data_IF_049398147354
#
_entry.id   IF_049398147354
#
_cell.length_a   1.000
_cell.length_b   1.000
_cell.length_c   1.000
_cell.angle_alpha   90.00
_cell.angle_beta   90.00
_cell.angle_gamma   90.00
#
_symmetry.space_group_name_H-M   'P 1'
#
loop_
_entity.id
_entity.type
_entity.pdbx_description
1 polymer ?
#
# COMPACT_ATOMS: atom_id res chain seq x y z
N UNK A 1 -2.25 34.55 -9.14
CA UNK A 1 -1.58 33.76 -8.54
C UNK A 1 -2.26 32.52 -8.37
N UNK A 2 -1.39 31.47 -8.73
CA UNK A 2 -1.95 30.25 -8.81
C UNK A 2 -2.08 29.75 -7.47
N UNK A 3 -2.98 28.94 -7.34
CA UNK A 3 -3.27 28.13 -5.66
C UNK A 3 -2.21 27.13 -6.12
N UNK A 4 -1.06 27.22 -5.55
CA UNK A 4 -0.34 25.79 -5.21
C UNK A 4 -0.84 25.02 -4.08
N UNK A 5 -1.41 23.57 -4.39
CA UNK A 5 -2.20 23.07 -3.74
C UNK A 5 -1.34 22.73 -2.60
N UNK A 6 -1.31 22.99 -1.30
CA UNK A 6 -0.48 22.93 0.22
C UNK A 6 -0.46 21.24 0.07
N UNK A 7 0.26 20.71 -0.08
CA UNK A 7 0.63 19.42 -0.12
C UNK A 7 1.68 19.15 1.54
N UNK A 8 1.01 18.76 2.73
CA UNK A 8 1.53 18.15 3.57
C UNK A 8 2.70 17.48 3.71
N UNK A 9 3.89 17.56 4.00
CA UNK A 9 4.90 16.30 4.30
C UNK A 9 4.65 15.26 4.15
N UNK A 10 3.19 14.22 4.83
CA UNK A 10 2.83 13.25 5.31
C UNK A 10 2.43 12.58 3.62
N UNK A 11 1.59 13.91 2.68
CA UNK A 11 1.58 13.49 1.32
C UNK A 11 2.25 13.47 0.74
N UNK A 12 3.79 14.07 0.45
CA UNK A 12 4.86 13.66 -0.35
C UNK A 12 5.45 12.67 0.03
N UNK A 13 5.33 11.96 1.28
CA UNK A 13 6.23 10.68 1.43
C UNK A 13 5.41 9.25 0.75
N UNK A 14 3.87 9.81 0.69
CA UNK A 14 3.30 8.51 0.14
C UNK A 14 3.36 8.58 -1.22
N UNK A 15 3.64 9.34 -2.02
CA UNK A 15 3.93 9.92 -2.97
C UNK A 15 5.06 9.21 -3.85
N UNK A 16 6.32 9.45 -2.91
CA UNK A 16 7.65 9.03 -3.03
C UNK A 16 7.70 7.39 -2.67
N UNK A 17 6.99 6.46 -2.06
CA UNK A 17 6.96 5.59 -1.78
C UNK A 17 5.93 4.54 -3.12
N UNK A 18 5.34 5.40 -3.67
CA UNK A 18 4.82 4.69 -4.51
C UNK A 18 5.03 4.59 -5.41
N UNK A 19 6.33 5.69 -5.62
CA UNK A 19 7.20 5.76 -7.09
C UNK A 19 8.17 4.73 -6.74
N UNK A 20 8.67 4.08 -5.53
CA UNK A 20 9.63 3.85 -5.17
C UNK A 20 8.84 2.36 -5.64
N UNK A 21 7.82 2.00 -5.29
CA UNK A 21 6.77 0.64 -5.85
C UNK A 21 6.83 0.31 -7.29
N UNK A 22 6.73 1.87 -7.93
CA UNK A 22 6.28 1.45 -9.67
C UNK A 22 7.86 1.08 -9.74
N UNK A 23 9.00 2.04 -9.48
CA UNK A 23 10.58 1.74 -9.85
C UNK A 23 10.33 0.24 -9.88
N UNK A 24 10.39 -0.45 -8.65
CA UNK A 24 11.06 -1.89 -8.41
C UNK A 24 9.57 -2.88 -8.86
N UNK A 25 8.37 -2.20 -9.66
CA UNK A 25 7.24 -3.21 -10.28
C UNK A 25 6.72 -3.82 -9.28
N UNK A 26 6.58 -3.28 -8.30
CA UNK A 26 5.78 -3.40 -6.84
C UNK A 26 4.37 -2.77 -7.00
N UNK A 27 3.68 -1.98 -7.71
CA UNK A 27 3.01 -0.87 -7.47
C UNK A 27 1.36 -1.73 -7.76
N UNK A 28 1.35 -2.78 -8.73
CA UNK A 28 0.42 -3.71 -8.79
C UNK A 28 -0.14 -4.23 -7.59
N UNK A 29 1.03 -4.64 -6.10
CA UNK A 29 -0.01 -5.22 -5.02
C UNK A 29 0.07 -4.36 -3.64
N UNK A 30 0.20 -2.72 -4.23
CA UNK A 30 -1.03 -1.76 -3.24
C UNK A 30 -2.10 -1.12 -3.98
N UNK A 31 -2.52 -1.78 -5.60
CA UNK A 31 -3.66 -1.59 -6.08
C UNK A 31 -5.11 -1.83 -4.99
N UNK A 32 -6.04 -1.22 -5.22
CA UNK A 32 -7.35 -1.55 -4.69
C UNK A 32 -7.76 -3.35 -4.96
N UNK A 33 -7.74 -3.17 -6.14
CA UNK A 33 -7.74 -4.77 -6.34
C UNK A 33 -6.67 -5.73 -6.77
N UNK A 34 -5.77 -5.54 -5.83
CA UNK A 34 -4.66 -6.50 -5.53
C UNK A 34 -5.40 -7.68 -4.86
N UNK A 35 -5.58 -8.96 -5.17
CA UNK A 35 -5.48 -9.95 -4.60
C UNK A 35 -5.06 -11.21 -4.96
N UNK A 36 -4.93 -12.52 -4.43
CA UNK A 36 -4.23 -13.19 -4.46
C UNK A 36 -5.05 -13.99 -5.70
N UNK A 37 -4.14 -14.47 -6.17
CA UNK A 37 -4.59 -15.34 -7.33
C UNK A 37 -5.63 -16.85 -6.69
N UNK A 38 -6.57 -16.69 -7.32
CA UNK A 38 -7.54 -18.08 -7.06
C UNK A 38 -7.47 -19.45 -7.54
N UNK A 39 -7.21 -20.88 -7.59
CA UNK A 39 -7.16 -21.82 -8.14
C UNK A 39 -8.53 -22.39 -8.68
N UNK A 40 -8.85 -22.59 -9.76
CA UNK A 40 -10.38 -23.16 -10.51
C UNK A 40 -10.85 -24.22 -9.89
N UNK A 41 -9.90 -25.15 -9.16
CA UNK A 41 -10.35 -26.54 -8.03
C UNK A 41 -9.43 -26.03 -6.92
N UNK A 42 -9.82 -25.62 -5.69
CA UNK A 42 -9.16 -25.18 -4.82
C UNK A 42 -8.13 -26.90 -4.00
N UNK A 43 -9.32 -27.62 -4.07
CA UNK A 43 -8.53 -29.27 -3.50
C UNK A 43 -7.82 -29.85 -4.67
N UNK A 44 -7.44 -29.21 -5.62
CA UNK A 44 -6.61 -29.87 -7.01
C UNK A 44 -5.96 -28.45 -7.69
N UNK A 45 -5.37 -27.71 -6.83
CA UNK A 45 -4.40 -26.70 -7.93
C UNK A 45 -3.49 -27.09 -8.81
N UNK A 46 -3.94 -27.14 -10.06
CA UNK A 46 -2.59 -27.23 -10.74
C UNK A 46 -1.03 -26.54 -10.53
N UNK A 47 0.25 -27.06 -11.15
CA UNK A 47 1.18 -26.29 -11.34
C UNK A 47 1.83 -24.83 -11.40
N UNK A 48 1.16 -24.63 -12.49
CA UNK A 48 0.85 -23.73 -12.98
C UNK A 48 0.34 -22.25 -11.74
N UNK A 49 -1.16 -23.00 -11.44
CA UNK A 49 -1.61 -22.19 -10.20
C UNK A 49 -0.37 -22.01 -8.97
N UNK A 50 0.09 -22.86 -8.64
CA UNK A 50 0.89 -23.14 -7.32
C UNK A 50 1.69 -21.84 -7.80
N UNK A 51 2.54 -22.14 -8.95
CA UNK A 51 3.91 -20.77 -9.28
C UNK A 51 3.22 -19.72 -9.34
N UNK A 52 1.92 -19.11 -9.95
CA UNK A 52 1.35 -18.20 -9.63
C UNK A 52 0.92 -17.77 -8.18
N UNK A 53 0.31 -18.35 -7.33
CA UNK A 53 0.25 -17.83 -6.32
C UNK A 53 1.64 -17.82 -5.20
N UNK A 54 2.85 -18.87 -5.25
CA UNK A 54 4.09 -18.55 -4.73
C UNK A 54 4.79 -16.97 -5.33
N UNK A 55 4.43 -16.60 -6.27
CA UNK A 55 4.90 -15.36 -7.16
C UNK A 55 4.35 -14.07 -6.99
N UNK A 56 2.92 -14.27 -6.71
CA UNK A 56 2.50 -13.27 -6.33
C UNK A 56 2.40 -13.36 -4.59
N UNK A 57 2.61 -14.00 -4.05
CA UNK A 57 3.09 -14.20 -2.39
C UNK A 57 4.55 -13.23 -2.34
N UNK A 58 5.61 -13.50 -3.43
CA UNK A 58 6.78 -13.11 -3.46
C UNK A 58 6.68 -12.17 -3.05
N UNK A 59 5.94 -11.08 -4.30
CA UNK A 59 5.61 -9.83 -4.65
C UNK A 59 4.90 -9.00 -3.39
N UNK A 60 3.99 -9.78 -2.96
CA UNK A 60 3.27 -8.30 -2.19
C UNK A 60 4.13 -8.68 -0.95
N UNK A 61 4.85 -9.65 -0.65
CA UNK A 61 5.70 -9.53 0.65
C UNK A 61 7.20 -9.02 0.78
N UNK A 62 7.03 -8.48 -0.47
CA UNK A 62 8.41 -7.55 -1.15
C UNK A 62 7.40 -5.88 -1.12
N UNK A 63 6.68 -6.01 -1.54
CA UNK A 63 5.93 -4.68 -1.22
C UNK A 63 5.33 -4.15 -0.07
N UNK A 64 5.42 -5.20 0.98
CA UNK A 64 4.72 -4.87 2.07
C UNK A 64 6.04 -4.73 2.78
N UNK A 65 7.13 -5.06 2.95
CA UNK A 65 8.77 -4.99 3.16
C UNK A 65 9.38 -2.91 2.85
N UNK A 66 8.59 -2.96 1.73
CA UNK A 66 9.34 -1.45 1.14
C UNK A 66 8.07 -0.62 1.86
N UNK A 67 7.06 -0.71 1.87
CA UNK A 67 6.29 0.26 2.66
C UNK A 67 6.55 -0.04 4.31
N UNK A 68 7.15 -1.17 5.01
CA UNK A 68 7.45 -1.34 6.42
C UNK A 68 8.74 -0.17 6.60
N UNK A 69 9.70 -0.27 5.37
CA UNK A 69 11.06 0.49 5.71
C UNK A 69 11.10 1.97 5.53
N UNK A 70 9.84 2.30 4.69
CA UNK A 70 9.71 4.02 4.28
C UNK A 70 8.27 4.60 5.48
N UNK A 71 8.06 3.96 6.18
CA UNK A 71 6.79 4.32 7.13
C UNK A 71 8.12 4.19 8.49
N UNK A 72 7.40 5.71 9.32
CA UNK A 72 8.45 5.76 10.55
C UNK A 72 7.42 5.02 11.76
N UNK A 73 8.03 5.02 12.99
CA UNK A 73 7.14 3.95 14.12
C UNK A 73 5.96 4.49 14.31
N UNK A 74 5.27 5.97 14.61
CA UNK A 74 4.18 6.20 14.55
C UNK A 74 3.17 6.33 13.55
N UNK A 75 3.71 5.42 12.26
CA UNK A 75 2.69 5.27 11.29
C UNK A 75 2.46 3.60 11.47
N UNK A 76 3.89 2.85 11.26
CA UNK A 76 3.88 1.77 11.91
C UNK A 76 2.29 1.01 12.66
N UNK A 77 2.20 1.97 13.54
CA UNK A 77 1.02 1.39 14.40
C UNK A 77 0.24 1.46 13.61
N UNK A 78 -0.12 1.73 12.67
CA UNK A 78 -1.32 1.87 11.90
C UNK A 78 -1.61 0.50 10.69
N UNK A 79 -0.13 0.01 10.69
CA UNK A 79 -0.52 -1.18 9.26
C UNK A 79 0.02 -2.26 10.39
N UNK A 80 0.26 -2.63 11.68
CA UNK A 80 0.09 -3.58 12.59
C UNK A 80 -1.51 -4.45 12.25
N UNK A 81 -0.95 -5.84 11.78
CA UNK A 81 -1.80 -6.91 11.51
C UNK A 81 -2.64 -6.86 10.02
N UNK A 82 -2.08 -5.97 9.23
CA UNK A 82 -2.38 -6.34 7.93
C UNK A 82 -1.26 -7.33 7.32
N UNK A 83 -2.08 -8.07 6.58
CA UNK A 83 -1.65 -9.28 6.15
C UNK A 83 -1.45 -9.10 4.69
N UNK A 84 -1.44 -8.16 3.57
CA UNK A 84 -1.43 -7.78 2.21
C UNK A 84 -0.51 -6.51 2.52
N UNK A 85 0.78 -6.21 1.29
CA UNK A 85 0.63 -4.50 1.24
C UNK A 85 -1.16 -4.05 0.61
N UNK A 86 -1.58 -3.81 -0.14
CA UNK A 86 -2.62 -3.57 0.09
C UNK A 86 -3.52 -3.15 0.99
N UNK A 87 -3.74 -3.80 2.03
CA UNK A 87 -4.27 -2.82 3.45
C UNK A 87 -3.12 -3.00 4.15
N UNK A 88 -2.33 -2.83 4.19
CA UNK A 88 -1.31 -1.65 4.67
C UNK A 88 -1.30 0.20 4.03
N UNK A 89 -1.33 -0.49 2.84
CA UNK A 89 -1.28 0.82 1.71
C UNK A 89 -2.82 1.68 1.56
N UNK A 90 -3.86 0.85 2.19
CA UNK A 90 -5.34 1.40 2.24
C UNK A 90 -5.64 1.93 3.99
N UNK A 91 -4.98 1.25 4.96
CA UNK A 91 -4.79 1.46 6.03
C UNK A 91 -3.96 3.21 6.05
N UNK A 92 -2.80 3.38 5.67
CA UNK A 92 -2.02 4.07 5.82
C UNK A 92 -2.57 5.48 4.78
N UNK A 93 -3.13 5.29 3.82
CA UNK A 93 -4.08 6.12 2.96
C UNK A 93 -4.81 6.48 3.94
N UNK A 94 -5.94 6.01 4.52
CA UNK A 94 -7.25 6.46 6.03
C UNK A 94 -6.36 7.20 6.18
N UNK A 95 -5.37 7.51 7.05
CA UNK A 95 -4.92 8.05 8.37
C UNK A 95 -4.47 8.82 7.68
N UNK A 96 -3.87 9.27 6.40
CA UNK A 96 -3.24 10.77 5.98
C UNK A 96 -4.18 11.34 5.61
N UNK A 97 -5.43 10.76 4.50
CA UNK A 97 -6.51 11.55 4.21
C UNK A 97 -7.54 12.26 5.30
N UNK A 98 -7.90 11.67 6.39
CA UNK A 98 -8.57 11.72 7.32
C UNK A 98 -7.78 13.02 8.31
N UNK A 99 -6.29 13.16 8.58
CA UNK A 99 -5.72 14.15 8.72
C UNK A 99 -6.11 15.38 7.63
N UNK A 100 -5.64 15.51 6.78
CA UNK A 100 -6.46 16.05 6.02
C UNK A 100 -7.65 17.16 5.96
N UNK A 101 -8.43 16.34 6.38
CA UNK A 101 -9.73 16.67 6.59
C UNK A 101 -10.20 17.51 7.84
N UNK A 102 -8.93 16.99 8.54
CA UNK A 102 -9.11 17.71 9.72
C UNK A 102 -8.10 18.97 10.10
N UNK A 103 -7.09 18.90 9.24
CA UNK A 103 -6.37 19.69 8.81
C UNK A 103 -7.19 21.52 8.45
N UNK A 104 -7.79 21.53 7.58
CA UNK A 104 -8.97 22.53 6.80
C UNK A 104 -9.98 22.92 7.69
N UNK A 105 -10.31 22.19 9.19
CA UNK A 105 -11.19 22.68 9.57
C UNK A 105 -10.88 23.40 10.97
N UNK A 106 -9.34 23.20 11.27
CA UNK A 106 -8.71 24.13 12.07
C UNK A 106 -8.49 25.40 11.80
N UNK A 107 -8.44 25.68 10.73
CA UNK A 107 -7.60 27.39 10.18
C UNK A 107 -8.67 28.00 10.47
N UNK A 108 -10.00 28.36 10.84
CA UNK A 108 -11.68 29.53 11.10
C UNK A 108 -11.33 30.00 12.31
#
# INVERSE_FOLDING_TARGET
MSDEPSYTSGSYRMEMLKTVLRDLSLETYVDKDSKPPQPANANKPTGAEKEADKKWHGGDAKARTRIELAVGDSEMVHIIGARTAAEMWKQLTLVKESRGKLGILATR
#
